data_IF_630114334228
#
_entry.id   IF_630114334228
#
_cell.length_a   1.000
_cell.length_b   1.000
_cell.length_c   1.000
_cell.angle_alpha   90.00
_cell.angle_beta   90.00
_cell.angle_gamma   90.00
#
_symmetry.space_group_name_H-M   'P 1'
#
loop_
_entity.id
_entity.type
_entity.pdbx_description
1 polymer ?
#
# COMPACT_ATOMS: atom_id res chain seq x y z
N UNK A 1 -23.00 -18.58 9.18
CA UNK A 1 -22.53 -18.02 8.39
C UNK A 1 -22.26 -16.49 7.63
N UNK A 2 -21.39 -15.84 7.98
CA UNK A 2 -21.21 -14.42 7.67
C UNK A 2 -21.19 -14.03 6.60
N UNK A 3 -22.18 -13.61 5.73
CA UNK A 3 -22.11 -13.40 4.04
C UNK A 3 -20.81 -12.29 4.56
N UNK A 4 -19.86 -12.68 3.81
CA UNK A 4 -18.69 -11.98 3.39
C UNK A 4 -19.11 -10.85 2.28
N UNK A 5 -19.26 -9.44 2.41
CA UNK A 5 -19.91 -8.54 2.05
C UNK A 5 -19.12 -8.22 0.89
N UNK A 6 -20.12 -8.21 -0.38
CA UNK A 6 -19.75 -7.81 -2.06
C UNK A 6 -18.72 -6.80 -1.55
N UNK A 7 -17.85 -5.96 -2.41
CA UNK A 7 -17.16 -4.70 -2.12
C UNK A 7 -18.05 -4.00 -2.66
N UNK A 8 -18.38 -3.37 -1.38
CA UNK A 8 -19.40 -1.83 -1.92
C UNK A 8 -18.33 -0.99 -2.76
N UNK A 9 -19.01 -0.57 -3.65
CA UNK A 9 -18.30 0.13 -4.91
C UNK A 9 -17.38 1.78 -4.21
N UNK A 10 -18.23 2.06 -2.56
CA UNK A 10 -17.51 3.15 -1.93
C UNK A 10 -16.17 2.60 -1.57
N UNK A 11 -15.82 1.95 -1.51
CA UNK A 11 -14.36 1.60 -0.55
C UNK A 11 -12.91 1.59 -1.64
N UNK A 12 -13.28 2.40 -2.64
CA UNK A 12 -11.63 2.48 -3.50
C UNK A 12 -10.74 3.62 -3.22
N UNK A 13 -11.21 4.66 -2.80
CA UNK A 13 -10.41 5.68 -2.78
C UNK A 13 -10.34 5.98 -1.03
N UNK A 14 -10.74 5.43 -0.14
CA UNK A 14 -10.55 5.72 1.78
C UNK A 14 -10.45 7.02 1.64
N UNK A 15 -11.40 7.77 0.99
CA UNK A 15 -11.66 9.29 1.19
C UNK A 15 -13.14 9.39 1.98
N UNK A 16 -13.21 8.80 2.53
CA UNK A 16 -14.95 9.40 3.75
C UNK A 16 -14.17 7.74 5.31
N UNK A 17 -14.34 8.85 6.19
CA UNK A 17 -14.27 8.00 7.35
C UNK A 17 -15.06 6.73 7.34
N UNK A 18 -16.29 6.49 6.97
CA UNK A 18 -17.20 5.21 7.07
C UNK A 18 -16.18 4.46 6.30
N UNK A 19 -15.55 4.65 5.18
CA UNK A 19 -14.24 3.94 4.23
C UNK A 19 -13.41 3.54 4.80
N UNK A 20 -12.86 4.48 5.18
CA UNK A 20 -11.43 3.96 6.63
C UNK A 20 -12.20 3.14 7.58
N UNK A 21 -13.18 3.40 8.04
CA UNK A 21 -13.40 2.13 9.42
C UNK A 21 -13.53 0.87 9.11
N UNK A 22 -14.46 0.67 7.46
CA UNK A 22 -14.63 -0.18 6.96
C UNK A 22 -13.02 -0.94 6.85
N UNK A 23 -12.26 -0.38 6.24
CA UNK A 23 -11.23 -0.86 5.79
C UNK A 23 -10.12 -1.27 7.34
N UNK A 24 -10.05 -0.08 8.08
CA UNK A 24 -9.24 -0.84 9.47
C UNK A 24 -9.31 -1.25 10.44
N UNK A 25 -11.36 -1.52 10.37
CA UNK A 25 -11.98 -2.66 11.48
C UNK A 25 -12.16 -3.71 11.11
N UNK A 26 -12.59 -4.13 9.79
CA UNK A 26 -13.28 -4.94 9.38
C UNK A 26 -12.38 -6.58 9.48
N UNK A 27 -12.87 -7.34 9.54
CA UNK A 27 -11.93 -8.33 10.11
C UNK A 27 -11.07 -8.98 8.81
N UNK A 28 -9.72 -9.56 8.85
CA UNK A 28 -9.04 -10.64 8.12
C UNK A 28 -10.12 -11.32 7.07
N UNK A 29 -9.85 -11.31 5.70
CA UNK A 29 -10.52 -11.98 4.92
C UNK A 29 -10.01 -13.61 5.06
N UNK A 30 -10.76 -14.45 5.64
CA UNK A 30 -10.75 -15.77 5.56
C UNK A 30 -10.26 -16.10 4.39
N UNK A 31 -9.40 -17.10 4.28
CA UNK A 31 -8.60 -18.37 3.17
C UNK A 31 -9.54 -19.05 2.98
N UNK A 32 -10.30 -19.14 1.28
CA UNK A 32 -11.11 -20.30 0.91
C UNK A 32 -10.53 -22.03 1.10
N UNK A 33 -11.41 -22.62 1.75
CA UNK A 33 -10.79 -24.21 1.71
C UNK A 33 -10.45 -24.88 0.06
N UNK A 34 -8.92 -24.95 0.37
CA UNK A 34 -7.85 -25.80 -0.93
C UNK A 34 -8.61 -27.05 -1.12
N UNK A 35 -9.59 -27.30 -2.17
CA UNK A 35 -9.98 -28.41 -2.62
C UNK A 35 -9.01 -29.01 -3.69
N UNK A 36 -9.24 -30.53 -3.42
CA UNK A 36 -7.94 -31.24 -4.42
C UNK A 36 -9.07 -31.61 -5.61
N UNK A 37 -8.24 -32.19 -6.88
CA UNK A 37 -8.95 -31.87 -8.16
C UNK A 37 -10.04 -32.83 -8.47
N UNK A 38 -10.13 -34.08 -6.95
CA UNK A 38 -10.92 -34.98 -7.19
C UNK A 38 -12.24 -34.02 -6.39
N UNK A 39 -11.87 -33.91 -5.28
CA UNK A 39 -13.24 -32.99 -5.03
C UNK A 39 -13.89 -31.70 -5.75
N UNK A 40 -12.63 -30.71 -6.56
CA UNK A 40 -13.41 -29.67 -7.60
C UNK A 40 -14.28 -30.47 -8.49
N UNK A 41 -13.89 -31.74 -8.90
CA UNK A 41 -15.02 -32.62 -10.11
C UNK A 41 -15.99 -32.91 -9.15
N UNK A 42 -15.58 -33.53 -7.88
CA UNK A 42 -17.38 -33.82 -7.50
C UNK A 42 -18.41 -32.87 -7.41
N UNK A 43 -18.07 -30.79 -7.39
CA UNK A 43 -18.72 -30.28 -7.38
C UNK A 43 -20.29 -30.42 -8.17
N UNK A 44 -21.10 -30.20 -7.67
CA UNK A 44 -22.48 -29.62 -7.97
C UNK A 44 -22.24 -28.57 -8.84
N UNK A 45 -22.80 -27.87 -9.87
CA UNK A 45 -22.61 -26.75 -10.44
C UNK A 45 -23.24 -25.57 -10.10
N UNK A 46 -23.71 -25.73 -9.00
CA UNK A 46 -24.09 -24.43 -8.22
C UNK A 46 -22.71 -23.75 -7.38
N UNK A 47 -22.12 -25.19 -6.45
CA UNK A 47 -20.94 -25.32 -5.59
C UNK A 47 -19.67 -24.60 -6.57
N UNK A 48 -19.48 -25.32 -7.45
CA UNK A 48 -18.13 -24.90 -8.78
C UNK A 48 -18.73 -23.42 -8.44
N UNK A 49 -20.01 -22.56 -9.03
CA UNK A 49 -19.72 -21.14 -9.16
C UNK A 49 -19.82 -20.43 -8.14
N UNK A 50 -20.07 -20.95 -7.01
CA UNK A 50 -19.97 -20.10 -5.60
C UNK A 50 -18.56 -20.65 -5.40
N UNK A 51 -17.88 -21.43 -5.35
CA UNK A 51 -16.35 -21.84 -5.04
C UNK A 51 -15.40 -20.69 -5.87
N UNK A 52 -15.78 -20.26 -7.59
CA UNK A 52 -15.01 -19.82 -8.53
C UNK A 52 -15.47 -18.15 -7.69
N UNK A 53 -16.74 -17.62 -7.52
CA UNK A 53 -16.83 -16.56 -6.79
C UNK A 53 -16.29 -16.01 -5.68
N UNK A 54 -15.85 -17.15 -4.58
CA UNK A 54 -14.66 -16.43 -3.59
C UNK A 54 -13.39 -16.86 -3.82
N UNK A 55 -13.18 -17.48 -4.99
CA UNK A 55 -11.35 -17.73 -5.44
C UNK A 55 -11.83 -16.23 -6.43
N UNK A 56 -12.49 -15.85 -7.08
CA UNK A 56 -12.52 -14.30 -7.91
C UNK A 56 -11.68 -13.33 -6.29
N UNK A 57 -12.89 -13.16 -5.25
CA UNK A 57 -12.44 -12.18 -4.38
C UNK A 57 -11.02 -12.61 -3.61
N UNK A 58 -11.10 -13.75 -3.35
CA UNK A 58 -10.00 -13.92 -2.27
C UNK A 58 -8.62 -13.92 -2.96
N UNK A 59 -8.18 -14.16 -4.46
CA UNK A 59 -7.08 -13.77 -5.44
C UNK A 59 -6.70 -12.59 -5.78
N UNK A 60 -8.06 -11.33 -5.73
CA UNK A 60 -7.91 -10.38 -5.92
C UNK A 60 -7.30 -9.28 -4.72
N UNK A 61 -7.42 -9.69 -3.38
CA UNK A 61 -7.19 -9.59 -2.09
C UNK A 61 -6.35 -10.48 -1.99
N UNK A 62 -5.07 -10.86 -2.12
CA UNK A 62 -3.71 -11.46 -1.40
C UNK A 62 -3.11 -10.66 -0.47
N UNK A 63 -2.96 -9.45 -0.98
CA UNK A 63 -2.12 -8.53 -0.25
C UNK A 63 -2.89 -8.28 1.41
N UNK A 64 -2.17 -7.12 2.44
CA UNK A 64 -0.66 -7.00 2.08
C UNK A 64 0.12 -8.58 2.85
N UNK A 65 1.24 -8.93 2.41
CA UNK A 65 2.35 -10.23 2.34
C UNK A 65 3.21 -9.33 3.43
N UNK A 66 3.57 -10.07 4.22
CA UNK A 66 4.51 -9.79 5.41
C UNK A 66 6.33 -10.28 4.63
N UNK A 67 6.41 -8.76 4.26
CA UNK A 67 8.47 -9.05 3.49
C UNK A 67 9.39 -8.46 4.38
N UNK A 68 10.16 -8.37 4.64
CA UNK A 68 11.17 -7.68 5.20
C UNK A 68 11.58 -6.34 5.02
N UNK A 69 11.08 -5.98 3.91
CA UNK A 69 11.04 -4.26 3.06
C UNK A 69 9.90 -3.76 4.12
N UNK A 70 8.69 -4.27 3.92
CA UNK A 70 7.51 -4.27 4.50
C UNK A 70 7.98 -3.60 6.31
N UNK A 71 7.90 -4.87 7.06
CA UNK A 71 8.93 -5.02 8.48
C UNK A 71 9.49 -3.80 8.71
N UNK A 72 10.51 -3.55 8.11
CA UNK A 72 11.37 -2.39 8.41
C UNK A 72 10.64 -0.81 8.16
N UNK A 73 9.80 -0.79 7.51
CA UNK A 73 9.02 0.30 6.77
C UNK A 73 8.42 0.55 7.94
N UNK A 74 7.51 -0.84 8.31
CA UNK A 74 6.45 -0.30 9.57
C UNK A 74 7.40 0.05 10.88
N UNK A 75 8.32 -0.59 11.00
CA UNK A 75 9.75 -0.41 12.50
C UNK A 75 10.00 1.02 12.01
N UNK A 76 10.41 1.90 11.32
CA UNK A 76 10.58 2.83 11.20
C UNK A 76 9.46 3.69 11.18
N UNK A 77 8.42 3.67 10.72
CA UNK A 77 7.13 4.38 11.15
C UNK A 77 6.57 4.28 12.35
N UNK A 78 6.81 3.08 13.38
CA UNK A 78 6.25 3.03 13.94
C UNK A 78 7.33 3.94 15.50
N UNK A 79 8.73 3.98 14.93
CA UNK A 79 9.84 4.92 16.07
C UNK A 79 9.09 6.44 15.74
N UNK A 80 8.98 6.52 14.53
CA UNK A 80 8.71 7.93 14.60
C UNK A 80 7.28 8.30 15.10
N UNK A 81 6.07 7.38 14.72
CA UNK A 81 4.57 7.80 15.60
C UNK A 81 4.34 7.66 16.68
N UNK A 82 5.45 6.79 17.32
CA UNK A 82 5.31 7.28 18.95
C UNK A 82 6.44 8.07 19.49
N UNK A 83 7.79 8.30 19.03
CA UNK A 83 8.67 9.55 19.09
C UNK A 83 7.70 10.89 18.77
N UNK A 84 6.51 10.88 18.60
CA UNK A 84 6.09 12.34 18.54
C UNK A 84 4.75 12.57 19.12
N UNK A 85 4.36 11.74 20.66
CA UNK A 85 3.68 11.92 21.61
C UNK A 85 3.74 13.18 22.55
N UNK A 86 4.32 13.65 22.07
CA UNK A 86 5.38 15.28 22.50
C UNK A 86 4.15 16.41 22.85
N UNK A 87 4.09 16.92 23.74
CA UNK A 87 2.82 18.25 24.59
C UNK A 87 2.99 19.10 22.84
N UNK A 88 1.48 19.64 22.95
CA UNK A 88 1.66 20.62 21.64
C UNK A 88 2.45 21.83 21.41
N UNK A 89 3.32 22.20 22.41
CA UNK A 89 4.48 23.08 22.07
C UNK A 89 5.37 22.93 20.96
N UNK A 90 5.16 21.89 20.67
CA UNK A 90 6.58 21.25 19.99
C UNK A 90 6.12 20.58 18.24
N UNK A 91 6.55 21.08 17.39
CA UNK A 91 6.29 20.63 16.06
C UNK A 91 6.53 18.75 16.06
N UNK A 92 5.63 18.39 15.51
CA UNK A 92 5.92 16.95 15.38
C UNK A 92 6.78 16.69 14.17
N UNK A 93 7.18 15.47 14.49
CA UNK A 93 8.05 14.93 13.36
C UNK A 93 7.37 14.69 11.78
N UNK A 94 7.24 14.66 10.83
CA UNK A 94 6.61 14.16 9.56
C UNK A 94 7.42 13.15 8.82
N UNK A 95 6.83 11.66 8.09
CA UNK A 95 7.07 10.88 7.32
C UNK A 95 6.73 11.40 5.76
N UNK A 96 7.61 10.83 5.31
CA UNK A 96 7.10 10.82 3.83
C UNK A 96 8.35 9.23 3.32
N UNK A 97 6.93 8.85 2.63
CA UNK A 97 7.03 7.49 2.36
C UNK A 97 7.25 7.80 0.35
N UNK A 98 8.65 7.68 0.47
CA UNK A 98 9.30 8.12 -1.53
C UNK A 98 9.77 6.63 -2.08
N UNK A 99 8.77 5.98 -3.09
CA UNK A 99 9.33 4.54 -3.38
C UNK A 99 8.60 4.45 -5.27
N UNK A 100 9.57 3.94 -5.55
CA UNK A 100 9.20 3.42 -7.39
C UNK A 100 7.32 3.01 -7.03
N UNK A 101 6.96 3.53 -8.26
CA UNK A 101 5.78 2.83 -8.84
C UNK A 101 5.70 1.48 -8.81
N UNK A 102 4.40 0.74 -8.14
CA UNK A 102 4.56 -0.90 -8.27
C UNK A 102 5.59 -1.31 -7.05
N UNK A 103 6.10 -0.78 -6.08
CA UNK A 103 6.55 -1.44 -4.91
C UNK A 103 5.70 -1.52 -3.71
N UNK A 104 4.37 -1.28 -3.98
CA UNK A 104 3.68 -1.63 -3.01
C UNK A 104 3.34 -0.23 -1.72
N UNK A 105 4.10 0.80 -1.73
CA UNK A 105 3.81 2.03 -0.58
C UNK A 105 2.45 2.00 -0.09
N UNK A 106 1.42 2.23 -1.09
CA UNK A 106 0.29 2.62 -0.31
C UNK A 106 -0.34 1.66 0.06
N UNK A 107 -0.22 0.23 -0.11
CA UNK A 107 -0.88 -1.11 0.78
C UNK A 107 0.07 -0.99 2.17
N UNK A 108 1.16 -1.11 1.94
CA UNK A 108 2.45 -1.10 3.10
C UNK A 108 1.78 0.35 4.20
N UNK A 109 1.41 1.39 3.81
CA UNK A 109 1.74 2.69 4.75
C UNK A 109 0.14 2.52 5.02
N UNK A 110 -1.12 1.90 4.15
CA UNK A 110 -2.35 1.37 5.02
C UNK A 110 -2.45 0.71 6.08
N UNK A 111 -1.86 -0.55 5.72
CA UNK A 111 -1.64 -1.70 6.89
C UNK A 111 -1.26 -1.03 7.82
N UNK A 112 -0.10 -0.25 7.76
CA UNK A 112 0.89 0.38 8.80
C UNK A 112 -0.39 1.30 10.04
N UNK A 113 -0.82 2.23 8.83
CA UNK A 113 -2.07 3.06 9.57
C UNK A 113 -3.88 2.63 10.08
N UNK A 114 -3.92 1.53 9.55
CA UNK A 114 -5.31 0.85 10.11
C UNK A 114 -4.54 -0.22 11.58
N UNK A 115 -3.47 -0.40 11.61
CA UNK A 115 -2.91 -1.11 12.92
C UNK A 115 -2.84 -0.15 13.64
N UNK A 116 -1.91 1.00 13.68
CA UNK A 116 -2.44 2.44 14.27
C UNK A 116 -3.87 2.78 14.88
N UNK A 117 -4.78 2.65 14.02
CA UNK A 117 -6.15 2.63 13.89
C UNK A 117 -6.78 1.79 15.45
N UNK A 118 -6.28 0.26 14.92
CA UNK A 118 -6.41 -0.29 15.65
C UNK A 118 -6.07 -0.28 17.01
N UNK A 119 -4.95 0.37 17.34
CA UNK A 119 -4.41 0.28 18.66
C UNK A 119 -5.03 1.81 19.45
N UNK A 120 -5.07 2.42 18.52
CA UNK A 120 -5.91 3.61 19.69
C UNK A 120 -7.21 3.30 19.63
N UNK A 121 -7.79 3.06 18.77
CA UNK A 121 -9.09 2.53 19.78
C UNK A 121 -9.34 1.48 20.63
N UNK A 122 -8.54 0.45 20.63
CA UNK A 122 -8.12 -0.19 21.54
C UNK A 122 -8.11 -0.23 22.84
N UNK A 123 -7.29 0.81 22.95
CA UNK A 123 -6.69 1.92 24.41
C UNK A 123 -7.15 2.89 24.89
N UNK A 124 -8.13 3.77 24.06
CA UNK A 124 -8.78 4.94 24.24
C UNK A 124 -10.21 4.67 23.65
N UNK A 125 -10.73 3.76 23.27
CA UNK A 125 -12.56 3.53 22.99
C UNK A 125 -13.09 4.32 21.38
N UNK A 126 -13.95 4.09 21.18
CA UNK A 126 -14.25 4.58 19.70
C UNK A 126 -15.23 5.63 19.86
N UNK A 127 -15.04 6.48 20.75
CA UNK A 127 -15.76 7.46 21.10
C UNK A 127 -14.57 8.83 21.69
N UNK A 128 -14.65 9.98 21.56
CA UNK A 128 -13.96 10.65 22.54
C UNK A 128 -14.82 11.24 23.36
N UNK A 129 -14.61 12.31 24.61
CA UNK A 129 -15.35 12.33 25.83
C UNK A 129 -16.27 13.36 25.32
N UNK A 130 -16.20 14.25 24.28
CA UNK A 130 -16.98 15.28 24.30
C UNK A 130 -18.00 14.22 23.19
N UNK A 131 -18.09 13.04 23.21
CA UNK A 131 -18.96 11.92 22.34
C UNK A 131 -18.69 12.03 21.01
N UNK A 132 -18.04 12.38 20.25
CA UNK A 132 -17.65 11.96 18.89
C UNK A 132 -16.67 11.00 18.49
N UNK A 133 -16.95 10.42 17.04
CA UNK A 133 -16.53 9.71 16.60
C UNK A 133 -14.91 9.15 16.63
N UNK A 134 -14.60 8.70 17.03
CA UNK A 134 -12.90 8.75 17.30
C UNK A 134 -12.21 8.36 15.94
N UNK A 135 -11.28 8.93 15.87
CA UNK A 135 -10.71 8.74 14.30
C UNK A 135 -9.63 8.83 14.37
N UNK A 136 -8.33 8.39 14.40
CA UNK A 136 -7.17 8.26 14.90
C UNK A 136 -6.13 8.70 13.31
N UNK A 137 -7.02 8.27 12.79
CA UNK A 137 -6.04 8.25 11.30
C UNK A 137 -7.53 9.12 10.28
N UNK A 138 -6.84 9.92 9.34
CA UNK A 138 -7.49 10.86 8.60
C UNK A 138 -6.73 10.37 7.30
N UNK A 139 -7.08 10.19 6.17
CA UNK A 139 -6.66 9.69 4.60
C UNK A 139 -7.20 10.93 3.47
N UNK A 140 -5.67 11.45 2.76
CA UNK A 140 -6.77 12.18 1.80
C UNK A 140 -5.64 11.89 0.64
N UNK A 141 -6.63 11.41 -0.36
CA UNK A 141 -5.80 11.11 -1.62
C UNK A 141 -6.17 12.30 -2.63
N UNK A 142 -4.48 12.83 -2.84
CA UNK A 142 -4.63 13.99 -4.27
C UNK A 142 -4.89 13.70 -5.11
N UNK A 143 -5.26 14.63 -6.22
CA UNK A 143 -5.69 14.81 -7.31
C UNK A 143 -4.57 15.47 -8.19
N UNK A 144 -4.42 15.59 -9.95
CA UNK A 144 -3.20 15.96 -10.91
C UNK A 144 -3.49 18.16 -10.97
N UNK A 145 -4.66 17.84 -9.94
CA UNK A 145 -4.56 19.88 -10.02
C UNK A 145 -5.17 20.00 -8.77
N UNK A 146 -4.96 19.45 -7.87
CA UNK A 146 -5.39 19.60 -6.03
C UNK A 146 -4.89 20.94 -6.14
N UNK A 147 -5.33 22.03 -5.30
CA UNK A 147 -4.76 23.39 -5.03
C UNK A 147 -5.04 23.44 -3.20
N UNK A 148 -4.71 24.66 -2.49
CA UNK A 148 -5.18 24.57 -1.05
C UNK A 148 -6.94 24.06 -0.95
N UNK A 149 -7.27 25.25 -1.22
CA UNK A 149 -8.42 24.79 -1.15
C UNK A 149 -9.56 23.81 -1.32
N UNK A 150 -8.90 22.35 -2.38
CA UNK A 150 -9.19 21.31 -2.81
C UNK A 150 -8.67 19.84 -1.92
N UNK A 151 -7.63 20.54 -1.63
CA UNK A 151 -6.85 19.86 -0.10
C UNK A 151 -7.89 19.91 1.33
N UNK A 152 -7.97 21.31 1.96
CA UNK A 152 -9.27 21.58 2.74
C UNK A 152 -10.37 21.03 2.16
N UNK A 153 -11.02 20.78 1.42
CA UNK A 153 -12.49 20.16 0.94
C UNK A 153 -12.46 19.01 1.19
N UNK A 154 -11.06 18.15 0.96
CA UNK A 154 -10.88 16.51 0.62
C UNK A 154 -10.87 16.42 2.35
N UNK A 155 -10.03 16.77 3.30
CA UNK A 155 -10.23 16.89 4.66
C UNK A 155 -11.88 16.64 5.14
N UNK A 156 -12.94 17.76 4.60
CA UNK A 156 -14.25 18.05 5.11
C UNK A 156 -14.85 17.16 4.23
N UNK A 157 -14.39 16.51 2.99
CA UNK A 157 -15.10 15.28 3.05
C UNK A 157 -14.84 14.14 3.59
N UNK A 158 -13.46 13.67 3.88
CA UNK A 158 -13.34 12.53 4.73
C UNK A 158 -14.45 12.56 6.32
N UNK A 159 -14.33 13.92 6.69
CA UNK A 159 -15.20 13.65 8.04
C UNK A 159 -16.77 14.09 8.05
N UNK A 160 -17.16 13.36 6.40
CA UNK A 160 -18.26 13.93 5.93
C UNK A 160 -19.17 15.28 6.29
N UNK A 161 -17.97 16.29 6.72
CA UNK A 161 -18.50 17.52 7.35
C UNK A 161 -19.73 18.68 6.32
N UNK A 162 -20.99 19.12 6.67
CA UNK A 162 -21.81 19.45 5.94
C UNK A 162 -21.04 21.16 5.52
N UNK A 163 -20.79 21.67 5.81
CA UNK A 163 -19.27 22.56 5.59
C UNK A 163 -18.89 22.67 4.56
N UNK A 164 -18.74 21.68 3.84
CA UNK A 164 -17.77 21.01 2.45
C UNK A 164 -17.85 21.88 1.11
N UNK A 165 -19.00 22.55 0.80
CA UNK A 165 -19.10 22.97 -0.35
C UNK A 165 -19.28 24.60 -0.74
N UNK A 166 -19.56 25.78 0.56
CA UNK A 166 -19.24 26.81 0.86
C UNK A 166 -18.57 27.50 1.67
N UNK A 167 -17.32 27.98 1.34
CA UNK A 167 -16.01 29.46 2.50
C UNK A 167 -14.96 29.04 1.43
N UNK A 168 -14.17 30.20 2.29
CA UNK A 168 -13.10 30.09 1.76
C UNK A 168 -12.13 29.26 2.66
N UNK A 169 -10.79 29.26 1.92
CA UNK A 169 -9.81 28.36 2.08
C UNK A 169 -9.44 28.46 3.31
N UNK A 170 -9.39 30.01 4.28
CA UNK A 170 -8.97 29.92 6.01
C UNK A 170 -10.38 29.34 5.96
N UNK A 171 -11.51 29.20 6.18
CA UNK A 171 -12.68 28.91 6.32
C UNK A 171 -12.82 27.09 6.45
N UNK A 172 -12.28 26.58 5.33
CA UNK A 172 -12.60 25.10 5.54
C UNK A 172 -10.94 24.48 6.01
N UNK A 173 -10.05 25.45 6.55
CA UNK A 173 -9.05 24.89 7.42
C UNK A 173 -9.21 25.12 8.64
N UNK A 174 -9.90 26.35 9.26
CA UNK A 174 -10.75 25.64 10.34
C UNK A 174 -12.11 24.63 11.04
N UNK A 175 -12.52 24.77 9.98
CA UNK A 175 -13.21 23.35 10.16
C UNK A 175 -13.11 21.78 10.26
N UNK A 176 -11.55 22.25 9.13
CA UNK A 176 -10.94 20.79 9.00
C UNK A 176 -9.89 20.72 10.28
N UNK A 177 -9.06 21.36 11.11
CA UNK A 177 -9.08 21.54 12.15
C UNK A 177 -9.75 21.13 13.28
N UNK A 178 -11.03 21.70 13.42
CA UNK A 178 -11.93 21.07 14.60
C UNK A 178 -12.37 20.12 14.19
N UNK A 179 -12.56 19.09 12.89
CA UNK A 179 -12.71 17.82 12.84
C UNK A 179 -11.98 17.35 13.34
N UNK A 180 -10.07 17.30 13.28
CA UNK A 180 -9.37 16.66 13.98
C UNK A 180 -9.12 16.46 15.38
N UNK A 181 -9.64 17.84 15.81
CA UNK A 181 -9.40 18.04 17.54
C UNK A 181 -10.75 17.05 18.06
N UNK A 182 -11.81 17.46 17.29
CA UNK A 182 -12.96 16.77 18.04
C UNK A 182 -13.01 15.17 17.64
N UNK A 183 -12.16 14.64 16.63
CA UNK A 183 -12.37 13.13 16.18
C UNK A 183 -10.84 12.99 17.05
N UNK A 184 -10.24 13.38 17.56
CA UNK A 184 -8.88 12.74 18.50
C UNK A 184 -8.08 12.23 17.22
N UNK A 185 -8.07 12.89 15.70
CA UNK A 185 -7.06 12.50 14.94
C UNK A 185 -5.23 12.75 15.40
N UNK A 186 -4.52 11.71 15.02
CA UNK A 186 -3.15 11.71 15.37
C UNK A 186 -2.48 11.59 14.28
N UNK A 187 -3.13 10.99 12.92
CA UNK A 187 -2.31 10.76 11.81
C UNK A 187 -2.91 11.20 10.31
N UNK A 188 -2.45 12.49 10.12
CA UNK A 188 -2.81 12.59 8.65
C UNK A 188 -1.95 12.00 7.50
N UNK A 189 -2.73 11.28 6.72
CA UNK A 189 -1.70 10.50 5.62
C UNK A 189 -2.51 11.36 4.05
N UNK A 190 -1.20 11.97 3.90
CA UNK A 190 -1.75 12.42 2.51
C UNK A 190 -1.02 11.64 1.11
N UNK A 191 -1.90 10.82 0.47
CA UNK A 191 -1.64 9.97 -1.10
C UNK A 191 -1.09 10.63 -1.89
N UNK A 192 -0.86 10.03 -3.25
CA UNK A 192 -0.30 10.57 -4.24
C UNK A 192 0.34 12.20 -4.26
N UNK A 193 0.85 12.47 -3.45
CA UNK A 193 1.40 13.90 -3.84
C UNK A 193 2.52 13.94 -4.94
N UNK A 194 2.84 12.80 -5.60
CA UNK A 194 3.56 12.99 -6.79
C UNK A 194 2.74 13.43 -8.07
N UNK A 195 1.45 13.66 -7.81
CA UNK A 195 0.76 14.33 -8.89
C UNK A 195 0.64 16.10 -8.76
N UNK A 196 1.00 16.63 -7.50
CA UNK A 196 1.09 17.80 -7.31
C UNK A 196 2.60 18.42 -7.87
N UNK A 197 2.56 19.61 -8.70
CA UNK A 197 3.15 20.30 -9.95
C UNK A 197 4.01 21.00 -9.15
N UNK A 198 4.83 20.79 -8.09
CA UNK A 198 5.95 21.40 -7.20
C UNK A 198 6.76 22.66 -7.84
N UNK A 199 6.67 22.71 -9.34
CA UNK A 199 7.29 23.74 -9.88
C UNK A 199 6.33 24.93 -10.38
N UNK A 200 4.96 24.79 -10.01
CA UNK A 200 3.54 25.80 -10.79
C UNK A 200 3.74 26.78 -9.37
N UNK A 201 2.55 27.21 -9.58
CA UNK A 201 1.93 28.30 -8.13
C UNK A 201 1.29 27.19 -7.17
N UNK A 202 0.01 26.35 -7.94
CA UNK A 202 -0.27 25.08 -7.33
C UNK A 202 0.40 24.66 -6.13
N UNK A 203 1.64 24.27 -6.41
CA UNK A 203 2.65 23.30 -6.09
C UNK A 203 3.11 24.30 -4.97
N UNK A 204 3.27 25.31 -4.86
CA UNK A 204 4.08 26.40 -3.86
C UNK A 204 2.75 26.81 -2.54
N UNK A 205 1.44 26.85 -3.58
CA UNK A 205 0.53 26.82 -2.17
C UNK A 205 0.34 25.54 -1.59
N UNK A 206 0.27 24.60 -2.03
CA UNK A 206 0.34 23.20 -1.33
C UNK A 206 1.13 23.16 -0.62
N UNK A 207 2.25 23.12 -0.65
CA UNK A 207 3.51 23.37 0.62
C UNK A 207 3.26 23.84 1.37
N UNK A 208 3.05 25.29 0.83
CA UNK A 208 3.12 26.46 2.55
C UNK A 208 1.52 25.32 2.89
N UNK A 209 0.57 24.89 2.48
CA UNK A 209 -0.23 24.63 3.30
C UNK A 209 0.05 23.36 4.25
N UNK A 210 0.80 22.63 3.73
CA UNK A 210 1.12 21.54 4.17
C UNK A 210 2.18 21.78 5.55
N UNK A 211 2.85 22.86 5.48
CA UNK A 211 3.69 23.54 6.68
C UNK A 211 2.62 24.26 7.67
N UNK A 212 1.66 24.51 7.13
CA UNK A 212 0.49 25.16 8.03
C UNK A 212 0.33 24.28 8.81
N UNK A 213 -0.31 23.31 8.20
CA UNK A 213 -1.08 21.81 8.63
C UNK A 213 -0.09 21.70 9.74
N UNK A 214 1.61 21.16 9.36
CA UNK A 214 2.24 20.67 10.05
C UNK A 214 2.43 21.04 11.40
N UNK A 215 2.01 22.40 11.58
CA UNK A 215 2.23 23.86 12.84
C UNK A 215 0.81 23.58 13.63
N UNK A 216 -0.15 23.57 13.00
CA UNK A 216 -1.36 24.28 13.43
C UNK A 216 -1.89 22.75 13.88
N UNK A 217 -1.88 21.51 13.64
CA UNK A 217 -2.89 20.48 13.21
C UNK A 217 -1.92 19.51 14.37
N UNK A 218 -2.54 19.02 15.34
CA UNK A 218 -2.17 18.84 16.18
C UNK A 218 -1.79 16.48 15.98
N UNK A 219 -1.37 16.56 14.85
CA UNK A 219 -1.29 15.70 13.84
C UNK A 219 0.27 15.47 13.24
N UNK A 220 0.82 14.03 13.32
CA UNK A 220 1.83 13.54 12.32
C UNK A 220 1.34 13.27 11.21
N UNK A 221 2.16 14.17 10.28
CA UNK A 221 1.54 13.85 8.57
C UNK A 221 2.69 12.45 8.17
N UNK A 222 1.99 12.24 7.31
CA UNK A 222 2.69 10.67 6.86
C UNK A 222 2.22 10.85 5.14
N UNK A 223 3.43 11.29 4.46
CA UNK A 223 3.12 11.91 2.78
C UNK A 223 3.69 10.47 2.39
N UNK A 224 2.70 10.47 1.17
CA UNK A 224 3.04 9.12 -0.20
C UNK A 224 3.12 9.74 -1.18
N UNK A 225 4.07 9.07 -1.65
CA UNK A 225 4.43 9.16 -3.53
C UNK A 225 5.48 8.93 -3.69
N UNK A 226 5.97 9.04 -5.20
CA UNK A 226 6.90 8.66 -6.58
C UNK A 226 7.91 9.65 -6.70
N UNK A 227 9.14 9.79 -6.36
CA UNK A 227 10.39 10.99 -6.55
C UNK A 227 9.98 12.12 -6.00
N UNK A 228 9.65 12.20 -4.36
CA UNK A 228 9.11 13.26 -3.82
C UNK A 228 10.59 14.10 -3.49
N UNK A 229 11.63 13.32 -3.66
CA UNK A 229 12.87 13.97 -3.45
C UNK A 229 12.94 15.06 -4.40
N UNK A 230 13.23 14.27 -5.88
CA UNK A 230 13.76 14.64 -6.77
C UNK A 230 12.45 15.92 -7.57
N UNK A 231 11.38 16.01 -6.79
CA UNK A 231 10.18 16.75 -6.72
C UNK A 231 10.29 18.27 -6.05
N UNK A 232 11.55 18.03 -5.25
CA UNK A 232 11.71 18.99 -4.43
C UNK A 232 10.69 19.44 -3.18
N UNK A 233 10.30 18.37 -2.87
CA UNK A 233 9.68 18.10 -1.60
C UNK A 233 10.56 18.29 -0.21
N UNK A 234 11.77 17.74 -0.38
CA UNK A 234 12.75 18.13 0.45
C UNK A 234 14.12 19.24 0.12
N UNK A 235 13.80 19.61 -0.68
CA UNK A 235 14.80 20.40 -1.33
C UNK A 235 15.02 21.64 -1.14
N UNK A 236 15.85 22.53 -0.47
CA UNK A 236 16.11 23.70 -0.51
C UNK A 236 16.11 24.80 -1.59
N UNK A 237 15.03 25.50 -1.79
CA UNK A 237 14.80 26.14 -3.59
C UNK A 237 16.36 26.39 -3.37
N UNK A 238 16.81 26.61 -5.16
CA UNK A 238 17.34 27.09 -6.07
C UNK A 238 18.00 28.57 -5.80
N UNK A 239 17.31 29.11 -5.08
CA UNK A 239 17.05 30.43 -5.26
C UNK A 239 16.78 31.28 -3.97
N UNK A 240 17.35 32.28 -3.28
CA UNK A 240 17.63 32.87 -2.09
C UNK A 240 16.35 33.57 -2.11
N UNK A 241 15.39 32.88 -1.82
CA UNK A 241 13.42 33.73 -1.60
C UNK A 241 12.87 32.08 -1.10
N UNK A 242 13.28 30.83 -0.59
CA UNK A 242 12.68 29.84 -0.63
C UNK A 242 12.72 29.52 0.84
N UNK A 243 13.49 30.15 1.95
CA UNK A 243 13.52 30.11 3.82
C UNK A 243 12.33 28.97 3.48
N UNK A 244 11.41 28.85 3.49
CA UNK A 244 10.20 28.18 3.58
C UNK A 244 10.44 26.85 3.58
N UNK A 245 10.70 26.28 2.59
CA UNK A 245 11.01 25.17 1.80
C UNK A 245 12.14 23.87 3.11
N UNK A 246 12.93 24.69 3.04
CA UNK A 246 14.20 24.32 4.42
C UNK A 246 13.99 23.73 5.61
N UNK A 247 12.65 24.29 6.07
CA UNK A 247 12.33 24.27 7.46
C UNK A 247 11.35 22.64 7.36
N UNK A 248 10.63 22.64 6.55
CA UNK A 248 10.13 21.30 5.83
C UNK A 248 10.39 20.03 6.05
N UNK A 249 11.75 20.01 5.48
CA UNK A 249 12.57 18.77 4.72
C UNK A 249 13.74 18.73 5.54
N UNK A 250 14.24 19.69 6.91
CA UNK A 250 14.80 19.11 8.04
C UNK A 250 13.61 18.21 9.05
N UNK A 251 12.61 18.47 8.90
CA UNK A 251 11.81 18.04 10.08
C UNK A 251 10.89 16.58 8.99
N UNK A 252 11.01 16.23 7.95
CA UNK A 252 10.68 15.17 7.24
C UNK A 252 11.56 14.17 7.17
N UNK A 253 11.31 12.67 7.70
CA UNK A 253 12.29 11.86 7.67
C UNK A 253 11.67 10.77 6.22
N UNK A 254 12.45 11.28 5.97
CA UNK A 254 12.51 9.69 4.11
C UNK A 254 12.62 8.67 4.50
N UNK A 255 11.57 7.79 4.20
CA UNK A 255 11.20 6.30 4.12
C UNK A 255 11.22 5.79 2.85
N UNK A 256 12.15 5.04 2.34
CA UNK A 256 11.83 4.46 0.57
C UNK A 256 11.39 2.80 0.70
N UNK A 257 11.10 2.23 -0.17
CA UNK A 257 11.09 0.65 -0.17
C UNK A 257 11.84 0.27 -1.47
N UNK A 258 12.88 -0.74 -1.19
CA UNK A 258 13.57 -0.63 -2.38
C UNK A 258 12.56 -2.24 -3.45
N UNK A 259 13.27 -2.19 -4.69
CA UNK A 259 12.69 -3.22 -5.29
C UNK A 259 13.53 -4.39 -4.75
N UNK A 260 12.83 -5.32 -4.89
CA UNK A 260 13.47 -7.32 -4.91
C UNK A 260 14.64 -7.33 -5.82
N UNK A 261 15.37 -8.01 -5.20
CA UNK A 261 17.02 -7.59 -6.47
C UNK A 261 17.58 -9.22 -6.18
N UNK A 262 17.74 -9.70 -7.24
CA UNK A 262 18.82 -11.25 -6.84
C UNK A 262 20.36 -10.59 -7.28
N UNK A 263 20.85 -9.97 -6.70
CA UNK A 263 22.57 -9.57 -6.92
C UNK A 263 22.96 -10.20 -5.72
N UNK A 264 22.53 -10.29 -4.78
CA UNK A 264 22.99 -11.14 -3.16
C UNK A 264 22.57 -12.48 -3.00
N UNK A 265 22.92 -13.45 -2.37
CA UNK A 265 22.33 -14.72 -1.52
C UNK A 265 21.53 -14.59 -0.56
N UNK A 266 21.71 -12.76 -0.14
CA UNK A 266 20.61 -12.13 0.90
C UNK A 266 19.13 -12.29 -0.14
N UNK A 267 19.61 -11.24 -1.08
CA UNK A 267 18.09 -10.80 -2.03
C UNK A 267 17.52 -11.96 -2.43
N UNK A 268 18.11 -12.86 -3.32
CA UNK A 268 17.64 -14.34 -3.58
C UNK A 268 16.76 -14.95 -2.14
N UNK A 269 17.12 -14.82 -1.09
CA UNK A 269 16.55 -15.54 0.40
C UNK A 269 14.99 -14.86 0.31
N UNK A 270 15.24 -13.11 0.02
CA UNK A 270 13.86 -12.40 0.37
C UNK A 270 12.99 -12.57 -0.56
N UNK A 271 13.10 -12.63 -2.02
CA UNK A 271 12.58 -12.78 -2.95
C UNK A 271 12.01 -14.46 -2.79
N UNK A 272 12.68 -15.48 -2.68
CA UNK A 272 12.31 -16.53 -2.35
C UNK A 272 11.15 -16.69 -1.12
N UNK A 273 11.27 -15.91 0.16
CA UNK A 273 10.48 -16.01 1.00
C UNK A 273 9.02 -15.30 0.92
N UNK A 274 9.55 -14.12 -0.38
CA UNK A 274 8.29 -13.31 -0.76
C UNK A 274 6.96 -14.61 -1.56
N UNK A 275 7.86 -15.28 -2.62
CA UNK A 275 7.22 -16.02 -3.00
C UNK A 275 6.67 -17.55 -2.07
N UNK A 276 7.02 -18.06 -1.00
CA UNK A 276 6.70 -19.05 -0.24
C UNK A 276 5.53 -18.42 0.12
N UNK A 277 5.38 -16.99 0.63
CA UNK A 277 4.45 -16.26 1.48
C UNK A 277 3.23 -16.14 0.58
N UNK A 278 3.64 -15.42 -1.07
CA UNK A 278 2.39 -15.62 -1.60
C UNK A 278 1.80 -16.88 -1.87
N UNK A 279 2.62 -18.14 -2.37
CA UNK A 279 2.39 -19.74 -2.41
C UNK A 279 1.10 -20.04 -1.49
N UNK A 280 1.32 -20.05 0.23
CA UNK A 280 0.53 -20.05 1.06
C UNK A 280 -0.65 -19.13 0.86
N UNK A 281 -0.62 -18.61 0.41
CA UNK A 281 -2.16 -17.54 0.17
C UNK A 281 -3.12 -18.02 -1.42
N UNK A 282 -2.23 -18.72 -2.52
CA UNK A 282 -3.14 -18.89 -3.46
C UNK A 282 -3.60 -20.36 -3.09
N UNK A 283 -5.11 -19.92 -3.85
CA UNK A 283 -5.55 -21.62 -3.43
C UNK A 283 -6.08 -22.16 -4.76
N UNK A 284 -5.37 -22.95 -5.50
CA UNK A 284 -5.56 -23.79 -6.48
C UNK A 284 -5.51 -25.09 -6.30
N UNK A 285 -6.50 -26.15 -6.88
CA UNK A 285 -6.73 -27.51 -6.50
C UNK A 285 -5.42 -28.42 -6.98
N UNK A 286 -4.03 -27.97 -8.07
CA UNK A 286 -3.29 -28.72 -7.95
C UNK A 286 -2.11 -27.77 -7.93
N UNK A 287 -2.14 -26.49 -6.75
CA UNK A 287 -1.14 -26.80 -6.23
C UNK A 287 -0.02 -27.04 -5.50
N UNK A 288 1.50 -27.42 -5.43
CA UNK A 288 2.12 -27.85 -4.86
C UNK A 288 3.41 -26.98 -4.43
N UNK A 289 3.89 -27.80 -2.84
CA UNK A 289 5.07 -26.55 -2.72
C UNK A 289 5.75 -26.80 -3.66
N UNK A 290 6.55 -25.45 -3.30
CA UNK A 290 7.21 -25.10 -4.41
C UNK A 290 6.95 -24.38 -5.77
N UNK A 291 6.02 -24.54 -6.25
CA UNK A 291 5.10 -24.30 -7.72
C UNK A 291 5.96 -22.67 -7.83
N UNK A 292 5.54 -21.92 -6.93
CA UNK A 292 6.41 -20.18 -7.42
C UNK A 292 7.37 -20.03 -6.64
N UNK A 293 7.89 -20.41 -5.51
CA UNK A 293 9.41 -20.13 -4.99
C UNK A 293 10.32 -21.32 -5.74
N UNK A 294 10.34 -22.31 -6.28
CA UNK A 294 11.19 -23.33 -6.69
C UNK A 294 10.97 -22.76 -8.43
N UNK A 295 9.91 -23.51 -8.74
CA UNK A 295 9.74 -23.86 -10.60
C UNK A 295 9.70 -22.56 -11.47
N UNK A 296 8.73 -21.77 -10.76
CA UNK A 296 8.35 -20.04 -11.66
C UNK A 296 9.06 -19.07 -10.71
N UNK A 297 10.24 -19.03 -9.94
CA UNK A 297 11.25 -18.46 -9.19
C UNK A 297 11.77 -17.26 -10.50
N UNK A 298 12.28 -17.71 -11.35
CA UNK A 298 13.34 -17.04 -12.09
C UNK A 298 12.17 -16.25 -13.02
N UNK A 299 11.57 -17.44 -13.23
CA UNK A 299 10.35 -16.69 -14.42
C UNK A 299 9.85 -15.46 -13.65
N UNK A 300 9.07 -15.26 -12.92
CA UNK A 300 8.32 -14.56 -12.21
C UNK A 300 9.00 -13.21 -11.80
N UNK A 301 10.71 -13.60 -11.83
CA UNK A 301 11.41 -12.37 -11.40
C UNK A 301 11.76 -11.73 -12.74
N UNK A 302 11.98 -12.44 -14.00
CA UNK A 302 11.51 -11.51 -15.07
C UNK A 302 10.59 -10.88 -15.49
N UNK A 303 9.28 -11.37 -15.15
CA UNK A 303 8.23 -11.00 -15.34
C UNK A 303 7.75 -9.61 -14.50
N UNK A 304 8.28 -9.68 -13.61
CA UNK A 304 7.97 -8.38 -12.60
C UNK A 304 9.00 -7.64 -12.84
N UNK A 305 10.35 -7.77 -12.76
CA UNK A 305 11.69 -7.28 -12.31
C UNK A 305 11.58 -7.24 -10.97
N UNK A 306 11.09 -7.61 -10.10
CA UNK A 306 11.65 -7.28 -8.87
C UNK A 306 10.15 -6.73 -7.92
N UNK A 307 9.58 -5.82 -8.97
CA UNK A 307 8.19 -4.95 -8.51
C UNK A 307 7.24 -5.71 -7.69
N UNK A 308 6.69 -5.37 -6.33
CA UNK A 308 5.96 -6.35 -5.84
C UNK A 308 4.19 -6.21 -6.68
N UNK A 309 4.04 -5.22 -7.10
CA UNK A 309 2.74 -4.54 -7.55
C UNK A 309 2.89 -5.46 -8.95
N UNK A 310 3.69 -5.75 -9.93
CA UNK A 310 3.65 -6.10 -10.54
C UNK A 310 3.66 -8.07 -10.51
N UNK A 311 4.59 -8.33 -9.68
CA UNK A 311 4.05 -9.56 -9.22
C UNK A 311 2.51 -10.22 -8.89
N UNK A 312 2.73 -9.28 -8.34
CA UNK A 312 1.17 -9.57 -7.75
C UNK A 312 -0.48 -9.16 -8.79
N UNK A 313 -0.12 -8.43 -9.45
CA UNK A 313 -0.96 -8.39 -10.62
C UNK A 313 -0.77 -9.75 -11.49
N UNK A 314 0.22 -10.08 -11.85
CA UNK A 314 0.54 -11.56 -12.74
C UNK A 314 -0.33 -12.80 -11.94
N UNK A 315 -0.12 -13.06 -10.23
CA UNK A 315 -0.21 -13.96 -9.63
C UNK A 315 -1.85 -13.86 -9.57
N UNK A 316 -2.40 -12.67 -9.85
CA UNK A 316 -3.92 -12.63 -9.58
C UNK A 316 -4.76 -13.00 -11.08
N UNK A 317 -3.70 -12.29 -11.80
CA UNK A 317 -4.41 -12.58 -12.82
C UNK A 317 -4.42 -14.57 -13.58
N UNK A 318 -3.34 -14.84 -13.06
CA UNK A 318 -2.44 -16.34 -13.53
C UNK A 318 -3.88 -16.87 -12.69
N UNK A 319 -3.91 -16.65 -11.29
CA UNK A 319 -4.85 -17.66 -10.67
C UNK A 319 -6.36 -17.53 -11.52
N UNK A 320 -7.32 -16.50 -11.25
CA UNK A 320 -8.30 -16.33 -12.39
C UNK A 320 -8.02 -17.34 -13.22
N UNK A 321 -7.32 -16.98 -14.58
CA UNK A 321 -7.17 -18.16 -15.84
C UNK A 321 -6.95 -19.40 -15.29
N UNK A 322 -6.41 -19.61 -14.60
CA UNK A 322 -6.15 -21.06 -13.76
C UNK A 322 -7.25 -21.59 -13.43
N UNK A 323 -8.37 -20.62 -13.00
CA UNK A 323 -9.40 -21.42 -12.31
C UNK A 323 -10.77 -21.33 -13.05
N UNK A 324 -10.86 -20.09 -14.20
CA UNK A 324 -11.57 -20.41 -15.27
C UNK A 324 -11.36 -21.29 -16.51
N UNK A 325 -10.21 -21.65 -16.32
CA UNK A 325 -9.82 -22.39 -17.67
C UNK A 325 -9.55 -24.14 -16.87
N UNK A 326 -10.00 -24.40 -15.81
CA UNK A 326 -10.13 -25.35 -15.11
C UNK A 326 -8.47 -25.87 -15.11
N UNK A 327 -7.18 -25.24 -15.72
CA UNK A 327 -6.36 -25.64 -14.95
C UNK A 327 -5.64 -25.98 -13.68
N UNK A 328 -6.27 -25.20 -13.07
CA UNK A 328 -6.05 -25.42 -11.57
C UNK A 328 -4.70 -25.42 -11.05
N UNK A 329 -3.91 -24.59 -11.67
CA UNK A 329 -2.16 -24.12 -11.41
C UNK A 329 -1.78 -23.51 -12.22
N UNK A 330 -0.56 -22.64 -11.17
CA UNK A 330 0.40 -22.03 -12.21
C UNK A 330 1.56 -22.56 -12.60
N UNK A 331 1.78 -22.43 -13.81
CA UNK A 331 2.85 -22.92 -14.70
C UNK A 331 3.41 -21.68 -15.95
N UNK A 332 4.43 -21.92 -16.74
CA UNK A 332 4.96 -21.10 -17.60
C UNK A 332 3.98 -20.55 -18.83
N UNK A 333 3.14 -21.75 -19.11
CA UNK A 333 2.65 -21.64 -20.25
C UNK A 333 1.64 -20.91 -19.77
N UNK A 334 0.94 -21.17 -18.68
CA UNK A 334 -0.02 -20.36 -18.24
C UNK A 334 -0.28 -18.98 -18.07
N UNK A 335 0.63 -18.58 -17.58
CA UNK A 335 1.27 -17.10 -17.69
C UNK A 335 1.62 -16.41 -18.31
N UNK A 336 2.23 -17.08 -19.98
CA UNK A 336 2.87 -16.70 -20.91
C UNK A 336 1.55 -16.08 -21.40
N UNK A 337 0.11 -16.70 -21.44
CA UNK A 337 -0.87 -16.05 -21.64
C UNK A 337 -1.34 -14.29 -20.53
N UNK A 338 -0.93 -14.60 -19.86
CA UNK A 338 -1.30 -13.75 -18.99
C UNK A 338 -0.41 -12.05 -19.26
N UNK A 339 -1.18 -10.64 -19.64
CA UNK A 339 -0.63 -9.72 -19.96
C UNK A 339 -0.04 -9.18 -18.17
N UNK A 340 0.86 -8.49 -18.19
CA UNK A 340 1.18 -7.73 -17.28
C UNK A 340 0.99 -6.32 -17.71
N UNK A 341 1.95 -5.56 -16.79
CA UNK A 341 2.25 -3.98 -16.65
C UNK A 341 3.25 -3.67 -18.33
N UNK A 342 3.07 -2.54 -18.85
CA UNK A 342 3.59 -2.22 -19.78
C UNK A 342 5.27 -2.26 -19.76
N UNK A 343 5.26 -1.79 -17.81
CA UNK A 343 6.90 -1.64 -18.06
C UNK A 343 7.82 -2.81 -18.03
N UNK A 344 7.01 -3.82 -17.34
CA UNK A 344 7.65 -4.83 -17.04
C UNK A 344 7.29 -6.00 -18.23
N UNK A 345 6.55 -5.71 -18.98
CA UNK A 345 6.56 -6.57 -20.38
C UNK A 345 7.66 -6.06 -21.42
N UNK A 346 8.21 -4.63 -21.42
CA UNK A 346 9.25 -4.26 -21.89
C UNK A 346 10.39 -4.76 -21.53
N UNK A 347 10.68 -4.88 -20.26
CA UNK A 347 11.91 -5.51 -19.39
C UNK A 347 12.24 -6.76 -19.85
N UNK A 348 11.36 -7.67 -19.92
CA UNK A 348 11.37 -8.78 -20.08
C UNK A 348 12.05 -9.68 -21.04
N UNK A 349 12.42 -9.32 -22.19
CA UNK A 349 13.04 -10.22 -23.30
C UNK A 349 14.58 -9.70 -23.10
N UNK A 350 14.58 -8.71 -22.10
CA UNK A 350 16.79 -8.69 -21.92
C UNK A 350 16.77 -9.66 -20.24
N UNK A 351 15.73 -9.92 -19.44
CA UNK A 351 16.39 -10.21 -18.47
C UNK A 351 15.75 -12.13 -18.99
N UNK A 352 15.03 -12.61 -19.71
CA UNK A 352 14.71 -14.04 -19.78
C UNK A 352 15.55 -14.11 -20.72
N UNK A 353 16.58 -13.34 -21.07
CA UNK A 353 17.64 -13.47 -22.06
C UNK A 353 18.72 -14.10 -21.34
N UNK A 354 18.97 -13.43 -20.66
CA UNK A 354 20.19 -13.30 -19.59
C UNK A 354 20.07 -14.17 -18.51
N UNK A 355 18.99 -14.55 -18.11
CA UNK A 355 18.36 -15.71 -17.34
C UNK A 355 18.88 -17.25 -18.15
N UNK A 356 18.24 -17.23 -19.46
CA UNK A 356 18.43 -18.74 -20.14
C UNK A 356 19.77 -19.20 -20.89
N UNK A 357 20.74 -17.99 -20.38
CA UNK A 357 22.06 -18.07 -20.90
C UNK A 357 22.88 -18.43 -19.22
N UNK A 358 21.41 -18.39 -18.35
CA UNK A 358 22.59 -19.00 -17.13
C UNK A 358 23.49 -17.91 -16.09
N UNK A 359 23.40 -16.72 -16.48
CA UNK A 359 23.99 -15.77 -16.36
C UNK A 359 23.59 -15.05 -14.96
N UNK A 360 22.33 -15.14 -14.56
CA UNK A 360 21.08 -14.38 -13.68
C UNK A 360 20.34 -15.76 -13.57
N UNK A 361 19.91 -16.12 -11.72
CA UNK A 361 19.50 -17.04 -11.30
C UNK A 361 18.71 -15.89 -10.08
N UNK A 362 17.28 -16.93 -9.53
CA UNK A 362 16.59 -15.56 -8.44
C UNK A 362 16.36 -16.91 -7.21
N UNK A 363 17.15 -17.95 -7.55
CA UNK A 363 17.17 -19.10 -7.04
C UNK A 363 17.93 -18.94 -5.66
N UNK A 364 18.08 -18.86 -4.38
CA UNK A 364 19.40 -19.02 -3.70
C UNK A 364 19.84 -20.36 -3.63
N UNK A 365 21.10 -20.24 -3.19
CA UNK A 365 22.07 -21.67 -3.41
C UNK A 365 21.95 -22.57 -2.49
N UNK A 366 21.38 -23.53 -2.57
CA UNK A 366 21.16 -24.85 -1.50
C UNK A 366 22.55 -24.98 -0.55
N UNK A 367 22.16 -25.01 0.77
CA UNK A 367 22.36 -24.64 1.98
C UNK A 367 22.76 -26.69 1.77
N UNK A 368 23.81 -27.25 1.62
CA UNK A 368 24.24 -28.67 1.52
C UNK A 368 24.50 -28.32 3.13
N UNK A 369 23.15 -29.04 3.69
CA UNK A 369 23.57 -29.93 5.54
C UNK A 369 24.78 -30.88 5.25
N UNK A 370 25.75 -30.73 5.84
CA UNK A 370 27.23 -31.40 5.88
C UNK A 370 26.15 -32.38 6.52
N UNK A 371 26.11 -33.95 5.73
CA UNK A 371 26.03 -35.27 6.53
C UNK A 371 26.46 -35.04 7.53
N UNK A 372 25.66 -35.59 8.68
CA UNK A 372 26.17 -35.82 9.89
C UNK A 372 26.20 -37.57 9.91
#
# INVERSE_FOLDING_TARGET
>A
MSAVGSPSLGNLALSRKEDWKAFAETPRRIQPEQLTRRQVKALGAEARVERDRLLRVWHANLGPIKTPQLAELHDDLWDIVDSNVQDGDKAKGAVAVDAFPGLGKTTSVLAFLGEFHRREIAEQGAFTEAGHERLPVCRVGLTGNTGMKDLNRSLLEFFGHPGRNRGTTAQFGQRALDCVVSCEVRLLALDDLHFLKWNQKNGIEVSNHLKWLANEFPVTLVMIGVGLADKGLFSEGDTRRDTALAQTGRRTTRLDMRPFTIKSEVDRREWRQMLLALEQRVVLADKHPGMLADDLSDYLFARSTGHIGSLMTLINRGCQRAVRSGAERLNRDLLDGVKNDEASEAARKELEAAQEKRQLTSRPRSQRRPAA
#
